data_IF_545889421461
#
_entry.id   IF_545889421461
#
_cell.length_a   1.000
_cell.length_b   1.000
_cell.length_c   1.000
_cell.angle_alpha   90.00
_cell.angle_beta   90.00
_cell.angle_gamma   90.00
#
_symmetry.space_group_name_H-M   'P 1'
#
loop_
_entity.id
_entity.type
_entity.pdbx_description
1 polymer ?
#
# COMPACT_ATOMS: atom_id res chain seq x y z
N UNK A 1 -2.55 -15.04 -23.38
CA UNK A 1 -1.87 -15.22 -21.40
C UNK A 1 -2.10 -14.39 -20.75
N UNK A 2 -2.80 -13.72 -19.61
CA UNK A 2 -2.63 -13.02 -18.47
C UNK A 2 -1.45 -12.48 -18.39
N UNK A 3 -1.53 -11.09 -18.60
CA UNK A 3 -0.08 -9.95 -18.20
C UNK A 3 -0.42 -9.72 -16.64
N UNK A 4 0.47 -10.17 -16.11
CA UNK A 4 0.51 -9.69 -14.40
C UNK A 4 1.69 -9.35 -14.03
N UNK A 5 1.68 -7.91 -13.27
CA UNK A 5 2.70 -6.87 -12.66
C UNK A 5 2.18 -6.68 -11.40
N UNK A 6 3.51 -6.66 -10.57
CA UNK A 6 3.13 -6.24 -9.26
C UNK A 6 4.00 -4.61 -9.49
N UNK A 7 3.46 -3.89 -8.25
CA UNK A 7 4.56 -2.49 -8.12
C UNK A 7 3.99 -1.89 -6.78
N UNK A 8 5.08 -1.09 -6.54
CA UNK A 8 5.35 0.26 -5.35
C UNK A 8 5.80 1.25 -6.12
N UNK A 9 5.73 2.32 -4.70
CA UNK A 9 6.05 3.41 -5.17
C UNK A 9 7.11 3.69 -3.79
N UNK A 10 8.28 4.34 -4.11
CA UNK A 10 9.34 4.08 -3.16
C UNK A 10 9.99 5.86 -3.39
N UNK A 11 9.79 6.74 -2.01
CA UNK A 11 10.11 7.84 -2.01
C UNK A 11 11.44 8.06 -1.07
N UNK A 12 12.81 8.47 -0.65
CA UNK A 12 14.02 8.82 -0.11
C UNK A 12 13.52 8.69 1.52
N UNK A 13 12.41 8.60 1.54
CA UNK A 13 12.57 8.28 3.45
C UNK A 13 12.01 7.12 3.95
N UNK A 14 11.33 6.15 2.41
CA UNK A 14 11.17 4.86 2.59
C UNK A 14 11.64 3.37 1.75
N UNK A 15 13.34 3.88 1.62
CA UNK A 15 14.41 3.04 1.53
C UNK A 15 14.02 1.72 1.69
N UNK A 16 14.75 1.71 3.07
CA UNK A 16 14.97 0.94 4.21
C UNK A 16 13.96 -0.02 4.02
N UNK A 17 12.49 0.78 4.46
CA UNK A 17 11.19 -0.35 4.52
C UNK A 17 11.40 -0.98 3.17
N UNK A 18 11.09 -0.29 2.38
CA UNK A 18 10.80 -0.81 0.69
C UNK A 18 11.84 -1.84 0.50
N UNK A 19 13.00 -1.81 1.02
CA UNK A 19 14.46 -3.04 1.21
C UNK A 19 13.64 -4.48 1.59
N UNK A 20 13.16 -4.31 2.85
CA UNK A 20 12.63 -4.96 3.68
C UNK A 20 11.28 -6.05 3.49
N UNK A 21 10.49 -5.15 2.88
CA UNK A 21 9.18 -5.15 1.89
C UNK A 21 8.99 -6.46 1.03
N UNK A 22 10.06 -5.41 -0.08
CA UNK A 22 10.22 -6.27 -1.49
C UNK A 22 11.64 -7.85 -1.52
N UNK A 23 12.30 -7.40 -0.33
CA UNK A 23 12.81 -8.72 -0.24
C UNK A 23 12.11 -9.89 0.42
N UNK A 24 10.93 -9.24 1.07
CA UNK A 24 9.74 -10.60 1.86
C UNK A 24 9.01 -10.82 0.64
N UNK A 25 8.63 -10.29 -0.40
CA UNK A 25 7.49 -10.14 -1.32
C UNK A 25 8.91 -10.92 -2.02
N UNK A 26 9.80 -10.76 -2.84
CA UNK A 26 10.46 -11.64 -4.18
C UNK A 26 11.10 -13.21 -3.65
N UNK A 27 10.88 -13.09 -2.13
CA UNK A 27 11.52 -14.57 -1.32
C UNK A 27 10.13 -15.20 -1.96
N UNK A 28 9.14 -14.92 -1.83
CA UNK A 28 8.24 -16.05 -2.33
C UNK A 28 7.04 -15.67 -3.80
N UNK A 29 7.35 -15.08 -4.12
CA UNK A 29 6.65 -14.34 -5.66
C UNK A 29 7.71 -14.04 -6.69
N UNK A 30 7.48 -14.74 -7.97
CA UNK A 30 8.05 -14.61 -8.92
C UNK A 30 7.29 -13.92 -9.83
N UNK A 31 6.76 -12.34 -9.60
CA UNK A 31 6.22 -11.56 -10.49
C UNK A 31 6.84 -10.57 -10.97
N UNK A 32 6.60 -9.92 -11.98
CA UNK A 32 7.35 -9.08 -12.79
C UNK A 32 7.22 -8.03 -11.72
N UNK A 33 7.62 -7.07 -11.66
CA UNK A 33 7.68 -6.21 -10.42
C UNK A 33 8.34 -4.38 -10.85
N UNK A 34 7.47 -3.83 -11.05
CA UNK A 34 7.69 -2.47 -11.06
C UNK A 34 7.92 -1.74 -9.80
N UNK A 35 8.85 -0.61 -9.32
CA UNK A 35 9.45 0.22 -8.45
C UNK A 35 9.32 1.72 -9.00
N UNK A 36 8.08 2.73 -8.71
CA UNK A 36 8.13 3.56 -9.28
C UNK A 36 9.26 4.74 -7.84
N UNK A 37 10.29 5.14 -8.45
CA UNK A 37 11.05 5.62 -7.39
C UNK A 37 10.74 6.94 -7.77
N UNK A 38 11.05 8.01 -6.37
CA UNK A 38 10.91 9.37 -7.14
C UNK A 38 12.48 10.08 -7.50
N UNK A 39 12.71 10.41 -8.25
CA UNK A 39 13.68 11.35 -8.87
C UNK A 39 14.73 11.92 -7.81
N UNK A 40 15.85 11.59 -8.03
CA UNK A 40 17.09 12.00 -7.28
C UNK A 40 16.83 11.14 -5.72
N UNK A 41 16.29 10.52 -5.79
CA UNK A 41 16.24 9.23 -4.64
C UNK A 41 17.98 8.30 -4.58
N UNK A 42 18.51 8.38 -3.60
CA UNK A 42 19.68 7.09 -4.04
C UNK A 42 19.21 6.12 -3.52
N UNK A 43 18.70 5.42 -4.51
CA UNK A 43 18.42 4.05 -4.85
C UNK A 43 19.52 2.86 -4.95
N UNK A 44 20.58 3.27 -4.77
CA UNK A 44 21.81 1.95 -4.91
C UNK A 44 21.53 0.93 -4.21
N UNK A 45 21.32 1.36 -2.86
CA UNK A 45 20.73 -0.24 -2.14
C UNK A 45 19.41 -0.62 -2.54
N UNK A 46 18.20 0.08 -2.96
CA UNK A 46 17.57 -0.73 -3.34
C UNK A 46 17.54 -1.56 -4.86
N UNK A 47 18.55 -1.35 -5.61
CA UNK A 47 19.19 -2.09 -6.86
C UNK A 47 19.70 -3.06 -6.42
N UNK A 48 20.60 -3.10 -5.65
CA UNK A 48 21.17 -4.46 -5.09
C UNK A 48 20.27 -5.36 -4.02
N UNK A 49 19.24 -4.53 -3.43
CA UNK A 49 17.94 -5.42 -2.70
C UNK A 49 17.22 -6.63 -3.73
N UNK A 50 17.55 -6.13 -5.16
CA UNK A 50 16.60 -6.29 -6.32
C UNK A 50 17.10 -6.83 -7.06
N UNK A 51 17.95 -7.39 -7.53
CA UNK A 51 19.57 -7.73 -8.05
C UNK A 51 18.86 -9.52 -8.62
N UNK A 52 19.17 -9.78 -9.48
CA UNK A 52 18.63 -11.31 -9.77
C UNK A 52 17.04 -11.53 -10.15
N UNK A 53 15.97 -10.61 -9.73
CA UNK A 53 14.88 -10.94 -9.43
C UNK A 53 14.14 -10.35 -10.70
N UNK A 54 14.42 -9.65 -11.51
CA UNK A 54 13.72 -8.92 -12.85
C UNK A 54 12.81 -8.02 -12.37
N UNK A 55 13.53 -7.05 -11.54
CA UNK A 55 12.70 -6.07 -11.05
C UNK A 55 12.78 -4.98 -11.84
N UNK A 56 12.02 -4.21 -12.15
CA UNK A 56 12.48 -2.51 -13.32
C UNK A 56 11.92 -1.63 -11.92
N UNK A 57 13.22 -0.76 -12.18
CA UNK A 57 12.81 0.80 -11.23
C UNK A 57 12.96 1.27 -12.37
N UNK A 58 11.43 2.48 -12.36
CA UNK A 58 11.26 3.41 -12.69
C UNK A 58 11.81 5.07 -11.83
N UNK A 59 12.36 5.88 -12.04
CA UNK A 59 12.22 7.35 -11.50
C UNK A 59 11.55 8.16 -12.48
N UNK A 60 10.85 8.62 -11.52
CA UNK A 60 9.71 9.54 -11.72
C UNK A 60 9.59 10.75 -10.98
N UNK A 61 9.48 12.06 -11.66
CA UNK A 61 8.94 12.86 -10.87
C UNK A 61 7.40 12.59 -10.06
N UNK A 62 7.64 12.95 -9.00
CA UNK A 62 5.96 12.72 -8.30
C UNK A 62 5.46 14.10 -8.59
N UNK A 63 4.13 13.23 -8.57
CA UNK A 63 2.93 14.62 -8.93
C UNK A 63 2.84 15.66 -7.28
N UNK A 64 2.94 17.05 -7.75
CA UNK A 64 2.65 17.99 -6.70
C UNK A 64 1.28 17.91 -7.25
N UNK A 65 0.27 17.79 -5.93
CA UNK A 65 -0.93 18.09 -5.59
C UNK A 65 -1.13 19.62 -5.27
N UNK A 66 -2.02 20.36 -5.87
CA UNK A 66 -2.58 21.31 -5.51
C UNK A 66 -2.96 21.97 -4.03
N UNK A 67 -3.20 20.73 -3.07
CA UNK A 67 -3.86 20.30 -2.07
C UNK A 67 -3.64 21.04 -1.14
N UNK A 68 -2.69 21.78 -0.71
CA UNK A 68 -2.07 23.09 0.45
C UNK A 68 -3.18 23.85 0.69
N UNK A 69 -3.80 24.07 -0.13
CA UNK A 69 -5.13 25.16 -0.10
C UNK A 69 -6.80 24.57 0.01
N UNK A 70 -6.93 22.94 -0.57
CA UNK A 70 -7.69 22.43 0.33
C UNK A 70 -8.17 21.32 0.83
N UNK A 71 -6.99 21.03 1.85
CA UNK A 71 -7.05 19.66 2.90
C UNK A 71 -6.30 20.51 4.21
N UNK A 72 -7.32 21.27 5.23
CA UNK A 72 -6.72 21.93 6.43
C UNK A 72 -5.82 21.03 6.67
N UNK A 73 -5.68 21.58 7.94
CA UNK A 73 -4.52 21.27 8.85
C UNK A 73 -4.80 20.17 9.51
N UNK A 74 -6.42 19.98 9.97
CA UNK A 74 -6.78 19.34 11.10
C UNK A 74 -6.59 17.64 10.49
N UNK A 75 -6.45 17.46 9.03
CA UNK A 75 -6.43 16.34 8.06
C UNK A 75 -5.47 15.69 8.40
N UNK A 76 -4.19 16.53 8.31
CA UNK A 76 -2.41 15.84 7.99
C UNK A 76 -2.02 15.08 9.68
N UNK A 77 -3.17 16.08 10.59
CA UNK A 77 -2.37 15.36 11.91
C UNK A 77 -2.76 13.88 12.34
N UNK A 78 -4.01 13.38 11.90
CA UNK A 78 -4.28 12.03 12.11
C UNK A 78 -4.34 10.88 11.23
N UNK A 79 -4.08 11.03 10.34
CA UNK A 79 -3.56 9.94 9.46
C UNK A 79 -2.69 9.89 7.88
N UNK A 80 -2.40 10.95 7.83
CA UNK A 80 -1.71 10.92 6.61
C UNK A 80 -0.97 12.37 6.72
N UNK A 81 0.53 12.16 6.04
CA UNK A 81 1.64 12.81 6.18
C UNK A 81 1.73 13.75 4.82
N UNK A 82 1.70 14.75 5.19
CA UNK A 82 2.07 15.49 3.64
C UNK A 82 2.90 15.32 2.79
N UNK A 83 4.35 14.68 3.79
CA UNK A 83 4.85 14.05 2.81
C UNK A 83 4.65 13.04 1.75
N UNK A 84 3.65 12.11 1.99
CA UNK A 84 3.15 11.13 1.84
C UNK A 84 2.45 11.23 0.14
N UNK A 85 1.71 12.49 0.43
CA UNK A 85 0.57 12.97 -1.01
C UNK A 85 1.23 12.51 -2.22
N UNK A 86 2.42 13.14 -2.29
CA UNK A 86 3.04 12.33 -3.65
C UNK A 86 3.11 11.61 -4.51
N UNK A 87 3.66 10.68 -2.96
CA UNK A 87 3.37 8.88 -3.29
C UNK A 87 1.81 8.34 -3.54
N UNK A 88 0.87 8.97 -2.98
CA UNK A 88 -0.34 8.44 -3.10
C UNK A 88 -0.66 8.73 -4.56
N UNK A 89 -0.23 9.95 -5.24
CA UNK A 89 -0.64 10.36 -6.16
C UNK A 89 0.11 9.58 -7.25
N UNK A 90 1.47 9.45 -7.16
CA UNK A 90 2.23 8.59 -8.06
C UNK A 90 1.99 6.90 -8.39
N UNK A 91 0.97 6.29 -7.35
CA UNK A 91 0.41 5.35 -7.55
C UNK A 91 -0.78 5.48 -8.52
N UNK A 92 -1.72 6.39 -8.45
CA UNK A 92 -2.72 6.80 -10.02
C UNK A 92 -2.21 6.46 -10.86
N UNK A 93 -0.80 7.48 -10.85
CA UNK A 93 0.20 7.50 -12.25
C UNK A 93 0.67 6.23 -12.75
N UNK A 94 1.27 5.69 -11.91
CA UNK A 94 1.54 4.06 -11.68
C UNK A 94 0.46 2.89 -12.82
N UNK A 95 -0.86 3.22 -12.12
CA UNK A 95 -1.81 2.65 -12.70
C UNK A 95 -2.26 3.59 -13.98
N UNK A 96 -2.40 4.13 -14.46
CA UNK A 96 -2.41 4.54 -15.44
C UNK A 96 -1.05 4.33 -16.53
N UNK A 97 0.01 4.36 -16.20
CA UNK A 97 0.89 3.54 -16.84
C UNK A 97 0.70 2.24 -17.00
N UNK A 98 0.63 1.27 -16.60
CA UNK A 98 0.56 0.13 -16.04
C UNK A 98 -0.74 -0.65 -16.95
N UNK A 99 -1.66 0.02 -16.87
CA UNK A 99 -2.75 -0.60 -17.19
C UNK A 99 -3.46 -0.75 -18.78
N UNK A 100 -2.12 0.11 -19.83
CA UNK A 100 -1.70 -0.04 -20.78
C UNK A 100 -1.46 -1.70 -21.06
N UNK A 101 -0.64 -2.11 -20.61
CA UNK A 101 0.69 -3.19 -20.57
C UNK A 101 -0.23 -4.71 -20.02
N UNK A 102 -0.66 -4.17 -18.73
CA UNK A 102 -0.73 -5.43 -18.12
C UNK A 102 -2.43 -5.59 -17.62
N UNK A 103 -2.70 -6.53 -18.08
CA UNK A 103 -4.38 -7.39 -17.61
C UNK A 103 -4.69 -7.41 -16.19
N UNK A 104 -3.53 -7.43 -15.23
CA UNK A 104 -3.64 -7.26 -14.04
C UNK A 104 -2.24 -7.03 -13.48
N UNK A 105 -2.47 -5.72 -11.86
CA UNK A 105 -1.58 -4.89 -11.59
C UNK A 105 -1.84 -5.03 -9.90
N UNK A 106 -0.84 -5.60 -8.85
CA UNK A 106 -0.59 -6.06 -7.84
C UNK A 106 0.07 -4.61 -7.33
N UNK A 107 -0.79 -4.19 -6.67
CA UNK A 107 0.18 -2.75 -5.79
C UNK A 107 -0.14 -3.38 -4.01
N UNK A 108 1.29 -3.11 -3.52
CA UNK A 108 1.39 -3.44 -1.98
C UNK A 108 2.07 -2.40 -1.55
N UNK A 109 1.63 -1.81 -0.02
CA UNK A 109 2.49 -0.87 0.68
C UNK A 109 4.04 -1.08 1.18
N UNK A 110 4.56 -0.50 1.54
CA UNK A 110 6.20 -0.60 1.54
C UNK A 110 5.81 -1.06 3.46
N UNK A 111 5.40 -0.70 4.33
CA UNK A 111 5.02 -0.85 5.23
C UNK A 111 4.47 -2.11 6.16
N UNK A 112 5.06 -3.38 5.05
CA UNK A 112 4.59 -4.62 4.76
C UNK A 112 5.48 -5.59 5.22
N UNK A 113 5.24 -6.56 5.31
CA UNK A 113 6.10 -7.88 5.47
C UNK A 113 5.28 -9.27 5.30
N UNK A 114 6.02 -10.06 4.03
CA UNK A 114 5.59 -11.26 3.19
C UNK A 114 6.02 -12.38 3.87
N UNK A 115 5.13 -13.40 4.15
CA UNK A 115 5.24 -14.57 4.80
C UNK A 115 4.79 -15.80 3.84
N UNK A 116 4.63 -15.38 3.16
CA UNK A 116 3.75 -16.46 1.86
C UNK A 116 3.38 -15.75 0.18
N UNK A 117 3.49 -16.45 -0.27
CA UNK A 117 3.19 -16.00 -1.83
C UNK A 117 1.54 -15.47 -1.66
N UNK A 118 1.25 -15.18 -3.11
CA UNK A 118 -0.03 -14.07 -3.49
C UNK A 118 -0.29 -14.54 -4.99
N UNK A 119 -0.02 -15.78 -5.19
CA UNK A 119 -0.14 -16.45 -6.38
C UNK A 119 -1.16 -17.39 -6.52
N UNK A 120 -1.61 -17.75 -5.38
CA UNK A 120 -2.90 -18.30 -5.71
C UNK A 120 -4.19 -18.04 -6.03
N UNK A 121 -4.12 -16.35 -4.97
CA UNK A 121 -4.90 -15.37 -5.10
C UNK A 121 -5.06 -14.78 -6.35
N UNK A 122 -3.60 -14.80 -7.26
CA UNK A 122 -3.77 -14.13 -8.57
C UNK A 122 -4.42 -14.36 -9.62
N UNK A 123 -4.32 -16.27 -9.34
CA UNK A 123 -4.87 -17.36 -10.30
C UNK A 123 -6.74 -17.28 -10.22
N UNK A 124 -7.31 -16.64 -9.28
CA UNK A 124 -8.83 -16.34 -9.51
C UNK A 124 -9.04 -14.92 -9.63
N UNK A 125 -8.45 -14.12 -9.60
CA UNK A 125 -9.00 -12.82 -10.21
C UNK A 125 -9.38 -12.70 -11.52
N UNK A 126 -9.92 -11.53 -11.62
CA UNK A 126 -10.67 -11.43 -13.32
C UNK A 126 -9.98 -9.63 -13.37
N UNK A 127 -9.64 -9.40 -14.38
CA UNK A 127 -9.60 -8.10 -15.32
C UNK A 127 -10.47 -6.99 -15.59
N UNK A 128 -11.19 -7.30 -14.77
CA UNK A 128 -12.36 -6.26 -14.96
C UNK A 128 -12.92 -6.06 -13.26
N UNK A 129 -12.36 -6.37 -12.18
CA UNK A 129 -12.78 -6.19 -10.88
C UNK A 129 -11.57 -5.74 -10.22
N UNK A 130 -11.51 -5.41 -8.84
CA UNK A 130 -10.63 -4.55 -7.77
C UNK A 130 -10.87 -5.52 -6.68
N UNK A 131 -9.77 -6.27 -6.12
CA UNK A 131 -9.79 -6.81 -5.13
C UNK A 131 -8.42 -6.06 -4.01
N UNK A 132 -9.29 -6.76 -2.63
CA UNK A 132 -8.59 -6.33 -1.54
C UNK A 132 -9.28 -6.50 -0.04
N UNK A 133 -8.35 -6.34 1.22
CA UNK A 133 -9.20 -6.73 2.36
C UNK A 133 -9.94 -5.04 2.45
N UNK A 134 -11.05 -5.87 3.39
CA UNK A 134 -12.09 -4.24 3.90
C UNK A 134 -11.79 -4.21 4.74
N UNK A 135 -11.45 -2.87 5.28
CA UNK A 135 -10.87 -1.98 6.60
C UNK A 135 -12.49 -1.49 7.35
N UNK A 136 -13.13 -2.71 7.86
CA UNK A 136 -14.46 -2.12 8.70
C UNK A 136 -14.70 -0.83 9.66
N UNK A 137 -12.93 -0.65 10.25
CA UNK A 137 -12.89 0.62 10.90
C UNK A 137 -13.37 2.16 9.99
N UNK A 138 -12.80 2.06 9.19
CA UNK A 138 -12.44 3.24 7.98
C UNK A 138 -13.94 3.35 6.91
N UNK A 139 -14.50 2.31 6.82
CA UNK A 139 -15.82 2.34 6.45
C UNK A 139 -16.97 3.44 6.97
N UNK A 140 -16.81 2.77 8.34
CA UNK A 140 -18.18 3.90 8.97
C UNK A 140 -17.67 5.19 9.32
N UNK A 141 -16.55 5.62 8.81
CA UNK A 141 -15.96 7.45 9.15
C UNK A 141 -16.59 7.78 7.47
N UNK A 142 -15.63 6.62 6.72
CA UNK A 142 -16.09 6.92 5.31
C UNK A 142 -17.47 7.29 4.86
N UNK A 143 -18.30 6.38 5.53
CA UNK A 143 -20.15 6.64 5.30
C UNK A 143 -20.70 7.86 5.85
N UNK A 144 -19.89 8.29 6.73
CA UNK A 144 -20.62 9.43 7.59
C UNK A 144 -19.62 10.55 7.16
N UNK A 145 -18.83 10.69 6.85
CA UNK A 145 -18.13 11.60 6.09
C UNK A 145 -18.72 11.85 4.65
N UNK A 146 -18.47 11.28 3.40
CA UNK A 146 -19.08 11.36 2.35
C UNK A 146 -20.22 11.98 2.04
N UNK A 147 -21.33 11.17 3.05
CA UNK A 147 -22.72 11.06 2.78
C UNK A 147 -22.93 10.48 1.66
N UNK A 148 -21.89 9.21 1.44
CA UNK A 148 -22.48 8.10 0.45
C UNK A 148 -23.52 7.07 1.17
N UNK A 149 -24.54 7.71 1.91
CA UNK A 149 -25.46 6.92 1.95
C UNK A 149 -25.79 5.39 1.56
N UNK A 150 -26.16 5.94 0.40
CA UNK A 150 -26.59 5.02 -1.15
C UNK A 150 -25.75 3.66 -1.65
N UNK A 151 -24.12 4.03 -1.36
CA UNK A 151 -23.26 3.53 -2.03
C UNK A 151 -22.72 2.24 -0.94
N UNK A 152 -22.79 2.65 0.37
CA UNK A 152 -21.90 2.08 1.58
C UNK A 152 -22.63 0.71 1.46
N UNK A 153 -23.79 0.90 1.70
CA UNK A 153 -24.55 -0.62 2.30
C UNK A 153 -23.64 -2.34 1.68
N UNK A 154 -23.61 -1.90 0.08
CA UNK A 154 -23.16 -2.84 -0.73
C UNK A 154 -21.78 -3.55 -1.29
N UNK A 155 -21.06 -2.28 -0.70
CA UNK A 155 -19.63 -2.77 -1.33
C UNK A 155 -18.60 -2.75 -0.56
N UNK A 156 -17.38 -3.35 -0.28
CA UNK A 156 -16.64 -3.42 0.52
C UNK A 156 -15.75 -2.46 0.80
N UNK A 157 -15.46 -1.37 2.28
CA UNK A 157 -14.20 -0.56 1.86
C UNK A 157 -12.90 -1.01 1.97
N UNK A 158 -11.90 -1.11 0.95
CA UNK A 158 -11.01 -2.19 0.68
C UNK A 158 -9.69 -0.92 1.31
N UNK A 159 -8.95 -1.73 2.14
CA UNK A 159 -7.74 -1.20 2.51
C UNK A 159 -6.76 -1.32 1.49
N UNK A 160 -5.52 -0.19 1.42
CA UNK A 160 -5.22 -0.16 -0.42
C UNK A 160 -3.77 -0.45 -0.14
N UNK A 161 -3.41 -0.81 1.13
CA UNK A 161 -1.76 -1.48 1.46
C UNK A 161 -1.91 -2.80 0.68
N UNK A 162 -2.73 -3.79 0.07
CA UNK A 162 -2.32 -4.82 -0.93
C UNK A 162 -3.50 -4.32 -1.77
N UNK A 163 -3.86 -4.34 -2.82
CA UNK A 163 -4.88 -4.13 -3.83
C UNK A 163 -4.26 -4.52 -4.87
N UNK A 164 -5.28 -5.47 -5.85
CA UNK A 164 -5.05 -5.92 -6.79
C UNK A 164 -6.08 -5.44 -8.54
N UNK A 165 -5.59 -4.61 -8.89
CA UNK A 165 -6.40 -4.17 -10.05
C UNK A 165 -7.00 -4.91 -11.45
N UNK A 166 -7.56 -5.05 -11.55
CA UNK A 166 -7.81 -5.67 -12.97
C UNK A 166 -7.92 -4.47 -14.08
N UNK A 167 -7.27 -4.57 -15.15
CA UNK A 167 -6.94 -2.75 -16.00
C UNK A 167 -8.49 -2.64 -16.42
N UNK A 168 -9.25 -3.94 -16.83
CA UNK A 168 -10.84 -3.36 -17.98
C UNK A 168 -11.43 -2.68 -16.36
N UNK A 169 -11.42 -2.73 -15.25
CA UNK A 169 -11.91 -2.01 -13.86
C UNK A 169 -11.64 -0.61 -14.41
N UNK A 170 -10.11 -0.21 -14.35
CA UNK A 170 -9.39 0.77 -14.63
C UNK A 170 -10.45 1.78 -15.35
N UNK A 171 -10.47 0.82 -16.68
CA UNK A 171 -10.70 1.85 -17.92
C UNK A 171 -12.15 2.55 -17.35
N UNK A 172 -13.15 2.07 -17.06
CA UNK A 172 -13.92 3.45 -16.34
C UNK A 172 -13.79 4.86 -16.16
N UNK A 173 -12.04 4.99 -16.04
CA UNK A 173 -12.12 6.64 -15.77
C UNK A 173 -10.68 6.72 -16.84
N UNK A 174 -10.87 7.33 -17.89
CA UNK A 174 -9.47 7.99 -18.34
C UNK A 174 -8.33 8.78 -18.48
N UNK A 175 -8.51 9.03 -17.18
CA UNK A 175 -7.40 9.39 -16.47
C UNK A 175 -8.00 10.10 -15.02
N UNK A 176 -6.53 8.79 -14.49
CA UNK A 176 -6.85 8.67 -13.11
C UNK A 176 -6.51 9.64 -12.21
N UNK A 177 -5.40 10.50 -12.40
CA UNK A 177 -4.78 11.63 -11.65
C UNK A 177 -5.73 12.56 -12.33
N UNK A 178 -6.26 13.08 -13.11
CA UNK A 178 -6.93 14.37 -12.95
C UNK A 178 -8.44 13.90 -12.94
N UNK A 179 -9.09 12.93 -12.67
CA UNK A 179 -10.21 12.10 -11.98
C UNK A 179 -9.77 12.58 -10.59
N UNK A 180 -8.90 11.98 -10.05
CA UNK A 180 -8.53 12.16 -8.68
C UNK A 180 -8.22 13.55 -8.16
N UNK A 181 -7.59 14.38 -8.89
CA UNK A 181 -7.58 15.75 -8.62
C UNK A 181 -8.90 16.55 -8.47
N UNK A 182 -9.74 16.19 -8.65
CA UNK A 182 -10.81 16.43 -8.81
C UNK A 182 -12.22 16.11 -7.93
N UNK A 183 -11.78 14.83 -7.45
CA UNK A 183 -12.50 14.12 -6.19
C UNK A 183 -11.79 15.09 -5.09
N UNK A 184 -10.49 15.43 -5.22
CA UNK A 184 -9.60 16.25 -3.52
C UNK A 184 -10.19 17.08 -3.58
N UNK A 185 -10.53 17.61 -4.44
CA UNK A 185 -11.45 19.27 -4.88
C UNK A 185 -12.64 19.13 -4.47
N UNK A 186 -13.57 18.61 -4.73
CA UNK A 186 -14.57 18.33 -4.57
C UNK A 186 -15.06 17.44 -3.13
N UNK A 187 -14.20 17.01 -2.38
CA UNK A 187 -14.57 16.35 -1.25
C UNK A 187 -13.43 16.27 0.23
N UNK A 188 -12.77 17.28 -0.17
CA UNK A 188 -11.43 18.04 0.47
C UNK A 188 -11.90 18.33 2.82
N UNK A 189 -13.27 18.50 2.91
CA UNK A 189 -13.51 18.11 4.20
C UNK A 189 -14.02 16.70 4.62
N UNK A 190 -13.78 16.01 3.89
CA UNK A 190 -14.82 14.67 4.34
C UNK A 190 -13.74 13.35 3.63
N UNK A 191 -12.66 13.96 3.53
CA UNK A 191 -11.83 12.81 2.96
C UNK A 191 -10.59 12.22 4.23
N UNK A 192 -10.04 11.24 4.73
CA UNK A 192 -9.20 10.77 5.70
C UNK A 192 -8.08 9.82 4.97
N UNK A 193 -8.15 9.28 4.38
CA UNK A 193 -7.19 8.99 3.42
C UNK A 193 -7.40 8.69 1.92
N UNK A 194 -6.64 9.88 1.11
CA UNK A 194 -7.04 10.39 0.13
C UNK A 194 -7.22 9.33 -1.19
N UNK A 195 -6.00 8.71 -1.17
CA UNK A 195 -6.21 7.70 -2.66
C UNK A 195 -7.06 6.44 -2.46
N UNK A 196 -6.75 6.27 -0.73
CA UNK A 196 -7.91 5.17 -0.25
C UNK A 196 -9.54 5.51 -0.75
N UNK A 197 -9.81 6.58 -0.05
CA UNK A 197 -10.94 7.09 -0.48
C UNK A 197 -11.66 7.29 -1.53
N UNK A 198 -10.66 8.09 -2.67
CA UNK A 198 -10.87 7.70 -3.66
C UNK A 198 -11.24 6.22 -4.67
N UNK A 199 -10.27 5.93 -4.48
CA UNK A 199 -10.01 4.15 -4.70
C UNK A 199 -11.46 3.97 -4.36
N UNK A 200 -12.01 3.52 -3.56
CA UNK A 200 -12.79 2.99 -2.95
C UNK A 200 -14.46 4.22 -3.13
N UNK A 201 -14.57 5.02 -3.11
CA UNK A 201 -15.74 6.50 -3.89
C UNK A 201 -16.14 5.54 -5.46
N UNK A 202 -14.49 5.72 -6.48
CA UNK A 202 -14.40 5.79 -7.67
C UNK A 202 -14.88 4.30 -8.18
N UNK A 203 -14.34 3.45 -7.77
CA UNK A 203 -14.34 1.96 -8.50
C UNK A 203 -15.48 1.03 -7.56
N UNK A 204 -16.12 1.61 -6.41
CA UNK A 204 -17.12 0.64 -5.33
C UNK A 204 -18.04 -0.52 -6.33
N UNK A 205 -18.13 -0.39 -7.11
CA UNK A 205 -18.89 -1.32 -8.54
C UNK A 205 -18.28 -2.80 -8.49
N UNK A 206 -17.08 -2.11 -8.73
CA UNK A 206 -15.97 -3.64 -9.08
C UNK A 206 -15.34 -3.51 -8.25
N UNK A 207 -15.24 -3.76 -6.87
CA UNK A 207 -14.87 -4.01 -5.60
C UNK A 207 -15.44 -5.53 -5.50
N UNK A 208 -14.43 -6.32 -4.46
CA UNK A 208 -14.28 -7.87 -4.07
C UNK A 208 -13.52 -7.72 -2.92
N UNK A 209 -14.53 -8.30 -1.73
CA UNK A 209 -13.66 -8.55 -0.60
C UNK A 209 -12.52 -9.91 -0.86
N UNK A 210 -11.05 -10.06 -0.26
CA UNK A 210 -10.11 -11.37 -0.21
C UNK A 210 -10.14 -10.91 1.43
N UNK A 211 -9.60 -12.62 1.38
CA UNK A 211 -9.87 -12.86 2.46
C UNK A 211 -8.74 -12.27 3.55
N UNK A 212 -8.76 -11.74 5.03
CA UNK A 212 -7.74 -10.96 5.75
C UNK A 212 -6.36 -11.15 6.10
N UNK A 213 -6.07 -12.58 5.74
CA UNK A 213 -4.84 -12.90 5.50
C UNK A 213 -3.82 -12.59 4.50
N UNK A 214 -4.49 -11.70 3.59
CA UNK A 214 -3.78 -11.40 2.46
C UNK A 214 -3.27 -10.25 2.58
N UNK A 215 -3.82 -9.52 3.76
CA UNK A 215 -3.68 -7.73 4.15
C UNK A 215 -3.51 -7.54 5.30
N UNK A 216 -3.05 -8.78 6.52
CA UNK A 216 -3.82 -8.29 8.05
C UNK A 216 -3.09 -7.30 8.60
N UNK A 217 -4.03 -6.92 9.02
CA UNK A 217 -4.48 -5.33 9.95
C UNK A 217 -4.55 -5.57 11.13
N UNK A 218 -3.61 -5.19 12.44
CA UNK A 218 -3.57 -5.20 13.06
C UNK A 218 -5.28 -4.87 14.11
N UNK A 219 -6.25 -4.30 13.25
CA UNK A 219 -7.24 -3.53 14.02
C UNK A 219 -8.47 -4.36 14.23
N UNK A 220 -8.10 -5.40 13.21
CA UNK A 220 -9.41 -6.75 12.80
C UNK A 220 -9.01 -7.96 14.14
N UNK A 221 -9.69 -8.18 15.23
CA UNK A 221 -9.52 -9.36 16.05
C UNK A 221 -9.68 -11.00 15.61
N UNK A 222 -10.00 -11.01 14.23
CA UNK A 222 -10.30 -12.60 14.09
C UNK A 222 -9.14 -13.59 13.70
N UNK A 223 -7.80 -12.97 13.95
CA UNK A 223 -6.62 -13.43 13.24
C UNK A 223 -5.95 -14.70 13.58
N UNK A 224 -6.65 -15.75 14.74
CA UNK A 224 -5.98 -16.60 15.25
C UNK A 224 -6.11 -18.00 14.30
N UNK A 225 -6.46 -18.21 13.05
CA UNK A 225 -6.75 -19.17 12.91
C UNK A 225 -6.13 -19.65 11.30
N UNK A 226 -5.92 -18.71 10.63
CA UNK A 226 -4.59 -18.66 9.42
C UNK A 226 -3.55 -17.91 9.40
N UNK A 227 -2.59 -18.44 8.61
CA UNK A 227 -1.21 -17.88 8.97
C UNK A 227 -1.35 -16.90 8.21
N UNK A 228 -0.60 -15.43 8.14
CA UNK A 228 -1.09 -14.22 7.35
C UNK A 228 -0.25 -14.74 6.06
N UNK A 229 -0.61 -14.09 4.69
CA UNK A 229 0.39 -13.89 3.41
C UNK A 229 1.11 -13.10 3.51
N UNK A 230 0.47 -11.64 4.11
CA UNK A 230 1.04 -10.50 4.51
C UNK A 230 0.28 -9.48 5.42
N UNK A 231 1.59 -9.07 6.42
CA UNK A 231 0.97 -8.42 7.59
C UNK A 231 1.46 -7.27 7.10
N UNK A 232 0.35 -6.12 7.40
CA UNK A 232 0.37 -4.68 7.05
C UNK A 232 0.85 -3.57 8.10
N UNK A 233 1.60 -3.16 8.40
CA UNK A 233 1.96 -1.77 9.93
C UNK A 233 1.34 -0.54 9.71
N UNK A 234 -0.04 -0.89 10.11
CA UNK A 234 -0.87 0.20 10.25
C UNK A 234 -0.71 1.29 10.98
N UNK A 235 -0.58 2.79 10.45
CA UNK A 235 -0.42 4.14 11.61
C UNK A 235 0.61 4.15 12.08
N UNK A 236 0.89 4.67 13.94
CA UNK A 236 2.29 5.18 13.95
C UNK A 236 2.69 3.92 14.84
N UNK A 237 1.87 2.85 14.69
CA UNK A 237 2.72 1.35 15.44
C UNK A 237 3.80 0.66 14.14
N UNK A 238 4.70 1.15 13.85
CA UNK A 238 5.70 0.70 12.52
C UNK A 238 6.80 -0.17 13.63
N UNK A 239 7.50 -1.22 12.78
CA UNK A 239 8.77 -1.92 13.33
C UNK A 239 10.02 -1.21 14.04
N UNK A 240 9.84 0.37 13.14
CA UNK A 240 10.76 0.99 13.10
C UNK A 240 10.58 2.76 13.90
N UNK A 241 9.20 2.43 14.51
CA UNK A 241 8.58 4.15 14.76
C UNK A 241 8.98 4.02 16.72
N UNK A 242 9.56 3.78 17.05
CA UNK A 242 9.32 3.81 18.79
C UNK A 242 7.88 3.23 19.36
N UNK A 243 6.90 2.97 19.00
CA UNK A 243 5.79 3.45 19.70
C UNK A 243 5.10 1.18 19.48
N UNK A 244 4.83 1.13 20.51
CA UNK A 244 4.35 -0.17 20.50
C UNK A 244 2.73 0.06 21.50
N UNK A 245 1.69 -0.04 20.91
CA UNK A 245 0.56 0.18 21.69
C UNK A 245 -0.26 -0.97 21.64
N UNK A 246 0.47 -1.88 21.12
CA UNK A 246 -0.47 -3.58 21.24
C UNK A 246 0.29 -4.95 21.15
N UNK A 247 -0.17 -5.45 22.33
CA UNK A 247 0.99 -7.02 22.57
C UNK A 247 0.88 -7.74 21.62
N UNK A 248 -0.16 -7.69 20.39
CA UNK A 248 0.04 -8.94 19.27
C UNK A 248 0.78 -8.61 18.42
N UNK A 249 0.56 -6.91 18.01
CA UNK A 249 1.93 -6.72 17.13
C UNK A 249 2.70 -7.26 17.47
N UNK A 250 3.23 -7.15 18.30
CA UNK A 250 4.80 -7.75 19.02
C UNK A 250 5.59 -8.50 18.12
N UNK A 251 4.50 -10.06 18.14
CA UNK A 251 4.89 -10.98 17.51
C UNK A 251 5.29 -11.13 15.85
N UNK A 252 4.88 -10.27 15.28
CA UNK A 252 5.88 -9.43 13.75
C UNK A 252 6.60 -8.58 13.75
N UNK A 253 6.89 -8.07 15.01
CA UNK A 253 7.46 -6.96 14.73
C UNK A 253 8.98 -7.72 14.95
N UNK A 254 8.68 -8.63 15.83
CA UNK A 254 10.01 -9.89 15.83
C UNK A 254 10.69 -10.21 14.54
N UNK A 255 9.38 -10.70 13.59
CA UNK A 255 9.80 -11.08 12.50
C UNK A 255 10.26 -10.07 11.62
N UNK A 256 9.74 -9.08 11.69
CA UNK A 256 10.31 -8.20 11.02
C UNK A 256 12.09 -7.65 11.29
N UNK A 257 12.23 -7.91 12.67
CA UNK A 257 13.74 -7.58 12.80
C UNK A 257 14.28 -8.68 11.94
N UNK A 258 13.73 -9.69 12.40
CA UNK A 258 14.53 -10.94 11.36
C UNK A 258 14.96 -10.63 10.35
N UNK A 259 13.69 -9.89 9.40
CA UNK A 259 13.85 -10.12 8.12
C UNK A 259 14.92 -8.91 7.86
N UNK A 260 14.62 -7.62 8.60
CA UNK A 260 16.20 -6.59 8.66
C UNK A 260 17.31 -7.26 8.55
N UNK A 261 17.70 -8.11 9.91
CA UNK A 261 19.09 -8.84 10.02
C UNK A 261 19.66 -9.28 8.59
N UNK A 262 18.52 -10.26 7.93
CA UNK A 262 18.49 -10.91 6.71
C UNK A 262 19.14 -9.93 5.52
N UNK A 263 18.65 -8.72 5.85
CA UNK A 263 19.31 -7.49 4.92
C UNK A 263 19.94 -6.46 5.47
N UNK A 264 21.14 -6.82 6.21
CA UNK A 264 21.89 -6.19 7.67
C UNK A 264 22.51 -5.31 6.82
N UNK A 265 23.14 -5.84 5.54
CA UNK A 265 24.47 -5.44 4.62
C UNK A 265 23.89 -4.31 3.34
N UNK A 266 22.64 -4.44 3.41
CA UNK A 266 21.81 -3.36 2.41
C UNK A 266 21.20 -2.32 3.15
N UNK A 267 20.10 -2.23 3.95
CA UNK A 267 19.96 -1.53 5.11
C UNK A 267 20.81 -0.62 5.59
N UNK A 268 20.40 0.40 6.50
CA UNK A 268 21.00 1.84 7.06
C UNK A 268 21.41 1.18 8.38
N UNK A 269 22.75 1.70 9.23
CA UNK A 269 22.50 1.15 10.19
C UNK A 269 21.73 2.08 11.14
N UNK A 270 21.40 3.36 10.90
CA UNK A 270 20.15 4.22 11.79
C UNK A 270 19.18 3.57 11.72
N UNK A 271 18.15 2.93 10.43
CA UNK A 271 17.42 1.73 10.40
C UNK A 271 16.90 0.86 11.34
N UNK A 272 18.28 -0.15 10.83
CA UNK A 272 18.68 -1.37 12.27
C UNK A 272 18.41 -0.64 13.56
N UNK A 273 19.36 0.31 13.69
CA UNK A 273 19.22 0.62 15.08
C UNK A 273 17.57 1.45 16.04
N UNK A 274 16.81 2.02 15.02
CA UNK A 274 15.61 1.94 15.27
C UNK A 274 14.76 0.86 15.44
N UNK A 275 14.23 -0.45 14.63
CA UNK A 275 13.81 -1.28 14.57
C UNK A 275 14.56 -2.22 15.84
N UNK A 276 15.27 -2.12 16.30
CA UNK A 276 16.44 -3.35 17.82
C UNK A 276 15.80 -1.82 18.59
N UNK A 277 15.64 -0.76 18.54
CA UNK A 277 15.01 -0.02 20.06
C UNK A 277 13.26 -0.33 20.05
N UNK A 278 12.88 -0.87 18.61
CA UNK A 278 11.69 -0.54 18.76
C UNK A 278 10.92 -2.22 19.18
N UNK A 279 11.74 -3.32 19.07
CA UNK A 279 12.09 -4.75 19.64
C UNK A 279 12.31 -4.66 20.84
N UNK A 280 12.70 -3.88 21.57
CA UNK A 280 13.17 -3.83 23.09
C UNK A 280 12.11 -3.27 23.98
N UNK A 281 10.92 -2.73 23.32
CA UNK A 281 9.98 -2.57 24.18
C UNK A 281 8.89 -3.75 24.02
N UNK A 282 9.23 -5.17 23.20
CA UNK A 282 8.21 -5.63 23.21
C UNK A 282 8.85 -6.91 24.20
#
# INVERSE_FOLDING_TARGET
MTRITAFCVVNSDYIDPAIVALRSFLRYNRIHTVIYAERGTNLRRLRMATEGHGVVIRERDFPELPVHETLGDKYFSLFCSREALPAYAMRLKALDELRKDYDIILNFDLDTLFFNSVTPLLSRVSDSAIYGVSERRNRDRWIKSLGVKDIAPLSPYLNTGLVIYGAKALQSVDDLMSDYESFLKQNSQHIYCPEQDYINYKFHDYMHEIPAHYNLMFTDVNYRQTPPVMVHFLGKDKPWSGHVTDMQTSAYFRRYAVECQRCEHIISDDFLKKVRATNQLI
#
